data_IF_162651047122
#
_entry.id   IF_162651047122
#
_cell.length_a   1.000
_cell.length_b   1.000
_cell.length_c   1.000
_cell.angle_alpha   90.00
_cell.angle_beta   90.00
_cell.angle_gamma   90.00
#
_symmetry.space_group_name_H-M   'P 1'
#
loop_
_entity.id
_entity.type
_entity.pdbx_description
1 polymer ?
#
# COMPACT_ATOMS: atom_id res chain seq x y z
N UNK A 1 -0.71 10.90 -5.67
CA UNK A 1 -2.50 11.37 -6.14
C UNK A 1 -3.07 9.78 -6.69
N UNK A 2 -3.99 9.71 -6.12
CA UNK A 2 -4.94 8.41 -6.55
C UNK A 2 -6.50 8.89 -7.06
N UNK A 3 -6.89 8.06 -8.11
CA UNK A 3 -7.95 8.40 -8.03
C UNK A 3 -8.55 6.54 -7.93
N UNK A 4 -10.19 6.59 -7.02
CA UNK A 4 -10.50 5.49 -6.47
C UNK A 4 -11.86 5.37 -7.25
N UNK A 5 -12.28 4.45 -7.91
CA UNK A 5 -13.23 3.95 -8.46
C UNK A 5 -14.53 3.39 -7.01
N UNK A 6 -15.38 3.91 -6.66
CA UNK A 6 -16.07 3.51 -5.78
C UNK A 6 -16.92 2.28 -5.84
N UNK A 7 -17.19 1.09 -4.88
CA UNK A 7 -17.65 0.39 -5.19
C UNK A 7 -18.86 0.37 -4.74
N UNK A 8 -19.51 1.64 -4.06
CA UNK A 8 -20.68 2.29 -3.86
C UNK A 8 -20.36 3.35 -2.63
N UNK A 9 -21.63 3.74 -1.85
CA UNK A 9 -22.16 5.01 -1.27
C UNK A 9 -20.89 5.33 -0.24
N UNK A 10 -20.42 4.41 0.85
CA UNK A 10 -19.85 4.35 1.45
C UNK A 10 -18.19 4.05 1.34
N UNK A 11 -18.16 3.97 0.07
CA UNK A 11 -16.36 4.10 -0.10
C UNK A 11 -15.59 4.94 0.04
N UNK A 12 -16.26 6.44 -0.12
CA UNK A 12 -15.20 7.79 0.96
C UNK A 12 -14.70 7.55 1.99
N UNK A 13 -16.08 7.14 3.14
CA UNK A 13 -15.56 7.10 4.15
C UNK A 13 -14.74 5.71 4.07
N UNK A 14 -14.74 4.89 3.69
CA UNK A 14 -13.72 3.59 3.87
C UNK A 14 -12.26 4.11 2.97
N UNK A 15 -11.81 4.54 2.37
CA UNK A 15 -11.54 5.42 2.19
C UNK A 15 -10.44 6.01 3.10
N UNK A 16 -11.16 6.85 3.33
CA UNK A 16 -10.64 7.80 4.63
C UNK A 16 -10.35 7.60 5.85
N UNK A 17 -10.62 6.01 5.98
CA UNK A 17 -10.34 5.14 7.54
C UNK A 17 -9.14 4.17 6.62
N UNK A 18 -8.88 4.18 6.06
CA UNK A 18 -8.02 3.70 5.55
C UNK A 18 -6.77 4.52 5.27
N UNK A 19 -6.91 5.54 4.92
CA UNK A 19 -6.16 6.51 4.79
C UNK A 19 -5.31 7.00 6.60
N UNK A 20 -6.10 7.20 7.05
CA UNK A 20 -5.78 7.37 8.99
C UNK A 20 -5.25 6.25 9.22
N UNK A 21 -5.75 4.98 9.00
CA UNK A 21 -4.97 3.97 9.84
C UNK A 21 -3.12 3.40 9.30
N UNK A 22 -3.05 4.07 7.99
CA UNK A 22 -1.90 3.82 7.21
C UNK A 22 -1.08 5.38 7.68
N UNK A 23 -1.42 6.33 8.77
CA UNK A 23 -0.75 7.53 8.83
C UNK A 23 -1.09 8.77 7.95
N UNK A 24 -1.89 8.64 6.86
CA UNK A 24 -2.23 9.33 5.87
C UNK A 24 -3.37 10.25 6.23
N UNK A 25 -3.72 10.46 7.32
CA UNK A 25 -4.75 11.57 7.82
C UNK A 25 -4.85 12.81 7.08
N UNK A 26 -3.45 13.46 6.79
CA UNK A 26 -3.79 15.06 6.26
C UNK A 26 -4.22 14.80 4.99
N UNK A 27 -4.57 13.61 4.34
CA UNK A 27 -4.75 13.73 2.60
C UNK A 27 -6.02 14.44 2.42
N UNK A 28 -6.04 15.37 1.36
CA UNK A 28 -7.26 15.93 0.97
C UNK A 28 -7.67 14.86 -0.18
N UNK A 29 -9.06 15.03 -0.24
CA UNK A 29 -9.62 14.27 -0.55
C UNK A 29 -11.04 14.39 -1.43
N UNK A 30 -11.18 14.35 -2.65
CA UNK A 30 -12.44 14.74 -3.36
C UNK A 30 -13.27 13.87 -3.69
N UNK A 31 -14.31 13.86 -3.09
CA UNK A 31 -15.53 13.21 -4.16
C UNK A 31 -16.55 13.62 -5.02
N UNK A 32 -16.43 12.77 -5.97
CA UNK A 32 -16.87 13.18 -7.27
C UNK A 32 -17.83 12.27 -7.61
N UNK A 33 -19.08 13.01 -7.88
CA UNK A 33 -20.18 12.40 -8.04
C UNK A 33 -21.47 12.75 -9.03
N UNK A 34 -21.85 11.16 -9.67
CA UNK A 34 -22.72 11.75 -10.87
C UNK A 34 -21.82 12.46 -11.89
N UNK A 35 -20.22 12.46 -12.12
CA UNK A 35 -19.87 13.34 -13.31
C UNK A 35 -20.60 13.56 -14.21
N UNK A 36 -20.13 14.66 -14.91
CA UNK A 36 -21.13 14.86 -16.29
C UNK A 36 -22.58 14.60 -16.17
N UNK A 37 -23.32 14.72 -15.34
CA UNK A 37 -25.18 14.79 -15.25
C UNK A 37 -25.58 15.70 -14.79
N UNK A 38 -24.65 16.72 -14.89
CA UNK A 38 -25.11 18.11 -15.12
C UNK A 38 -25.78 18.38 -13.42
N UNK A 39 -26.96 18.81 -13.64
CA UNK A 39 -27.45 19.25 -12.55
C UNK A 39 -27.66 18.72 -10.86
N UNK A 40 -27.14 16.92 -11.25
CA UNK A 40 -26.62 16.09 -10.34
C UNK A 40 -26.01 15.66 -9.80
N UNK A 41 -24.38 16.40 -10.60
CA UNK A 41 -22.86 16.42 -10.57
C UNK A 41 -22.88 17.19 -9.12
N UNK A 42 -21.79 16.60 -8.11
CA UNK A 42 -22.11 16.99 -6.43
C UNK A 42 -20.60 16.61 -6.25
N UNK A 43 -19.75 17.52 -5.90
CA UNK A 43 -18.61 17.96 -5.05
C UNK A 43 -18.27 17.48 -3.87
N UNK A 44 -17.79 17.19 -3.17
CA UNK A 44 -17.30 17.14 -1.52
C UNK A 44 -15.99 17.33 -1.42
N UNK A 45 -15.30 18.16 -0.68
CA UNK A 45 -14.05 18.49 -0.33
C UNK A 45 -14.00 17.65 1.26
N UNK A 46 -12.46 17.53 1.48
CA UNK A 46 -12.59 17.11 3.18
C UNK A 46 -11.13 16.40 3.41
N UNK A 47 -10.57 16.45 4.24
CA UNK A 47 -9.27 15.22 4.37
C UNK A 47 -10.02 14.28 5.14
N UNK A 48 -9.10 13.05 5.22
CA UNK A 48 -9.34 11.83 5.81
C UNK A 48 -9.44 12.17 6.76
N UNK A 49 -8.74 12.12 7.91
CA UNK A 49 -8.89 12.60 9.20
C UNK A 49 -9.96 13.18 9.74
N UNK A 50 -10.49 14.04 9.32
CA UNK A 50 -11.41 15.06 9.57
C UNK A 50 -13.01 15.08 8.55
N UNK A 51 -13.22 13.48 7.29
CA UNK A 51 -14.16 13.45 6.50
C UNK A 51 -15.35 13.25 6.99
N UNK A 52 -15.64 14.90 6.68
CA UNK A 52 -17.53 15.03 7.96
C UNK A 52 -18.15 14.74 7.01
N UNK A 53 -18.35 14.29 4.86
CA UNK A 53 -19.64 13.63 4.73
C UNK A 53 -20.11 12.30 5.08
N UNK A 54 -21.71 12.64 5.18
CA UNK A 54 -21.80 10.53 5.18
C UNK A 54 -21.92 10.38 4.07
N UNK A 55 -22.56 8.89 3.92
CA UNK A 55 -22.49 8.38 2.46
C UNK A 55 -23.25 8.87 1.81
N UNK A 56 -22.85 9.29 0.27
CA UNK A 56 -23.75 9.71 -1.02
C UNK A 56 -24.20 9.14 -1.98
N UNK A 57 -24.08 9.37 -2.83
CA UNK A 57 -24.18 8.79 -4.07
C UNK A 57 -23.56 7.43 -4.75
N UNK A 58 -23.94 6.23 -4.79
CA UNK A 58 -23.62 5.07 -4.85
C UNK A 58 -22.57 5.27 -6.27
N UNK A 59 -22.71 6.06 -7.54
CA UNK A 59 -21.78 6.59 -8.52
C UNK A 59 -20.67 7.85 -8.00
N UNK A 60 -20.05 7.38 -7.70
CA UNK A 60 -18.80 8.57 -7.15
C UNK A 60 -17.41 8.12 -7.48
N UNK A 61 -16.77 8.93 -7.54
CA UNK A 61 -14.71 8.78 -7.57
C UNK A 61 -14.43 9.62 -6.58
N UNK A 62 -13.38 8.77 -6.25
CA UNK A 62 -12.67 9.65 -5.00
C UNK A 62 -10.86 10.20 -4.93
N UNK A 63 -10.74 11.43 -5.41
CA UNK A 63 -9.36 11.75 -5.81
C UNK A 63 -8.62 11.51 -4.67
N UNK A 64 -7.42 11.72 -4.21
CA UNK A 64 -6.86 11.70 -3.12
C UNK A 64 -5.46 12.32 -3.08
N UNK A 65 -5.15 13.34 -2.63
CA UNK A 65 -3.87 13.69 -2.49
C UNK A 65 -3.27 13.58 -1.57
N UNK A 66 -2.16 12.01 -1.61
CA UNK A 66 -1.46 11.86 -0.31
C UNK A 66 -1.04 12.32 0.30
N UNK A 67 -0.96 12.53 1.50
CA UNK A 67 -0.22 13.83 2.32
C UNK A 67 0.10 12.83 3.98
N UNK A 68 1.64 12.13 4.12
CA UNK A 68 1.51 11.75 5.60
C UNK A 68 1.74 12.24 6.25
N UNK A 69 0.88 11.94 7.45
CA UNK A 69 0.90 12.99 8.65
C UNK A 69 2.14 12.54 9.28
N UNK A 70 2.30 12.83 10.81
CA UNK A 70 3.38 12.45 11.70
C UNK A 70 3.58 11.05 11.95
N UNK A 71 4.35 10.68 12.01
CA UNK A 71 4.39 9.19 12.00
C UNK A 71 4.12 8.44 10.55
N UNK A 72 3.60 9.18 9.47
CA UNK A 72 3.43 8.47 8.40
C UNK A 72 4.58 8.07 7.33
N UNK A 73 5.10 7.52 6.75
CA UNK A 73 6.40 6.86 5.70
C UNK A 73 5.58 6.84 4.55
N UNK A 74 6.62 7.31 3.81
CA UNK A 74 5.89 6.66 2.24
C UNK A 74 7.67 5.76 2.44
N UNK A 75 6.95 4.46 1.65
CA UNK A 75 7.74 3.88 1.76
C UNK A 75 7.64 3.74 0.11
N UNK A 76 9.00 3.49 -0.11
CA UNK A 76 9.43 3.58 -1.97
C UNK A 76 9.16 2.43 -2.61
N UNK A 77 8.39 1.88 -3.99
CA UNK A 77 8.82 0.79 -5.22
C UNK A 77 10.06 0.70 -5.14
N UNK A 78 11.26 1.50 -4.79
CA UNK A 78 12.60 1.13 -5.26
C UNK A 78 13.36 0.53 -3.92
N UNK A 79 13.71 -0.49 -4.41
CA UNK A 79 14.52 -1.39 -3.08
C UNK A 79 15.30 -0.91 -2.10
N UNK A 80 14.93 -1.54 -0.61
CA UNK A 80 16.10 -0.64 0.52
C UNK A 80 14.82 -0.35 0.88
N UNK A 81 14.03 -1.08 1.29
CA UNK A 81 13.36 -0.20 2.56
C UNK A 81 13.66 -0.16 3.74
N UNK A 82 13.48 0.70 5.04
CA UNK A 82 14.16 0.61 6.52
C UNK A 82 13.80 -0.95 6.88
N UNK A 83 14.99 -1.40 7.47
CA UNK A 83 14.86 -2.02 7.95
C UNK A 83 13.49 -2.54 9.39
N UNK A 84 13.25 -1.13 9.79
CA UNK A 84 12.07 -1.36 10.96
C UNK A 84 10.71 -1.60 10.40
N UNK A 85 10.52 -1.49 8.74
CA UNK A 85 9.33 -1.39 7.70
C UNK A 85 9.38 -3.15 8.16
N UNK A 86 9.59 -4.47 8.64
CA UNK A 86 9.71 -5.83 8.84
C UNK A 86 9.39 -5.94 9.92
N UNK A 87 8.71 -7.00 10.29
CA UNK A 87 8.93 -7.29 11.79
C UNK A 87 10.45 -8.60 11.64
N UNK A 88 11.15 -9.27 12.66
CA UNK A 88 12.29 -9.73 12.72
C UNK A 88 12.91 -10.07 13.94
N UNK A 89 13.71 -11.52 13.79
CA UNK A 89 13.70 -11.74 14.81
C UNK A 89 15.84 -11.51 15.20
N UNK A 90 15.93 -10.30 14.25
CA UNK A 90 17.61 -10.01 13.92
C UNK A 90 18.11 -10.62 13.06
N UNK A 91 17.22 -11.57 12.41
CA UNK A 91 18.07 -12.10 10.82
C UNK A 91 17.08 -11.77 9.96
N UNK A 92 17.59 -10.57 9.33
CA UNK A 92 17.04 -9.84 8.67
C UNK A 92 18.27 -9.32 7.12
N UNK A 93 18.00 -9.72 6.06
CA UNK A 93 19.01 -8.94 4.83
C UNK A 93 18.72 -7.35 5.21
N UNK A 94 20.32 -6.88 5.39
CA UNK A 94 20.15 -5.95 5.83
C UNK A 94 20.07 -4.93 4.69
N UNK A 95 18.96 -3.23 5.14
CA UNK A 95 18.94 -2.34 3.81
C UNK A 95 19.65 -2.42 2.41
N UNK A 96 21.15 -2.37 2.80
CA UNK A 96 22.25 -2.34 1.48
C UNK A 96 22.10 -3.50 0.99
N UNK A 97 22.41 -4.72 1.50
CA UNK A 97 22.02 -5.87 1.06
C UNK A 97 20.62 -6.46 -0.06
N UNK A 98 19.90 -6.03 0.89
CA UNK A 98 18.79 -6.01 -0.38
C UNK A 98 18.42 -4.96 -1.40
N UNK A 99 18.89 -3.95 -0.78
CA UNK A 99 18.76 -3.43 -2.49
C UNK A 99 19.70 -3.79 -3.33
N UNK A 100 20.97 -4.40 -3.27
CA UNK A 100 21.73 -5.09 -4.06
C UNK A 100 21.35 -6.27 -4.49
N UNK A 101 20.52 -7.27 -3.74
CA UNK A 101 20.05 -8.24 -4.04
C UNK A 101 19.08 -7.58 -5.42
N UNK A 102 18.29 -7.09 -5.13
CA UNK A 102 16.99 -6.81 -5.46
C UNK A 102 17.54 -6.35 -6.46
N UNK A 103 18.51 -5.58 -6.98
CA UNK A 103 19.27 -4.92 -8.59
C UNK A 103 20.08 -6.12 -9.02
N UNK A 104 20.59 -6.51 -8.07
CA UNK A 104 20.86 -8.05 -9.29
C UNK A 104 19.88 -9.03 -9.18
N UNK A 105 18.54 -9.56 -9.14
CA UNK A 105 17.72 -9.95 -9.17
C UNK A 105 16.47 -9.57 -10.62
N UNK A 106 16.94 -8.22 -11.08
CA UNK A 106 15.95 -7.14 -11.60
C UNK A 106 15.12 -7.18 -12.23
N UNK A 107 14.27 -7.43 -10.73
CA UNK A 107 12.29 -7.92 -11.19
C UNK A 107 11.70 -7.37 -12.68
N UNK A 108 11.32 -8.25 -13.73
CA UNK A 108 10.57 -7.46 -14.79
C UNK A 108 8.67 -7.67 -14.40
N UNK A 109 8.15 -7.15 -15.00
CA UNK A 109 6.72 -7.54 -14.84
C UNK A 109 6.35 -8.41 -14.86
N UNK A 110 5.50 -8.99 -14.22
CA UNK A 110 4.62 -10.12 -13.72
C UNK A 110 5.23 -11.42 -14.05
N UNK A 111 7.00 -11.38 -13.85
CA UNK A 111 7.77 -12.80 -12.97
C UNK A 111 7.73 -13.14 -11.85
N UNK A 112 7.90 -14.48 -11.96
CA UNK A 112 7.56 -14.77 -10.07
C UNK A 112 8.79 -15.34 -9.62
N UNK A 113 9.11 -15.22 -8.28
CA UNK A 113 10.22 -15.01 -7.75
C UNK A 113 9.84 -16.83 -6.51
N UNK A 114 11.10 -17.39 -6.66
CA UNK A 114 11.30 -18.48 -5.41
C UNK A 114 12.34 -17.88 -4.54
N UNK A 115 11.79 -17.38 -3.70
CA UNK A 115 12.87 -16.98 -2.51
C UNK A 115 12.47 -18.54 -1.47
N UNK A 116 14.08 -18.79 -1.24
CA UNK A 116 14.45 -20.07 -0.73
C UNK A 116 15.31 -19.93 0.21
N UNK A 117 14.82 -20.26 1.93
CA UNK A 117 15.06 -19.49 2.76
C UNK A 117 14.63 -18.29 3.43
N UNK A 118 13.37 -17.95 2.95
CA UNK A 118 12.78 -16.50 3.41
C UNK A 118 13.01 -15.40 4.13
N UNK A 119 13.10 -16.30 5.53
CA UNK A 119 13.36 -15.29 6.62
C UNK A 119 12.79 -14.67 7.15
N UNK A 120 12.24 -13.49 6.78
CA UNK A 120 11.35 -12.31 7.28
C UNK A 120 10.58 -11.96 6.03
N UNK A 121 11.07 -12.58 4.77
CA UNK A 121 10.55 -12.36 3.27
C UNK A 121 10.79 -11.53 3.10
N UNK A 122 11.48 -10.20 3.59
CA UNK A 122 11.80 -8.70 3.10
C UNK A 122 12.36 -9.13 1.43
N UNK A 123 12.72 -10.13 0.63
CA UNK A 123 13.14 -9.89 -0.86
C UNK A 123 12.61 -10.14 -1.51
N UNK A 124 11.27 -11.12 -0.87
CA UNK A 124 9.82 -11.65 -1.81
C UNK A 124 9.07 -10.32 -1.49
N UNK A 125 9.46 -9.23 -0.63
CA UNK A 125 8.35 -8.22 -0.35
C UNK A 125 8.28 -7.62 -0.89
N UNK A 126 10.11 -7.03 -1.63
CA UNK A 126 10.45 -5.86 -2.28
C UNK A 126 10.28 -6.81 -3.74
N UNK A 127 10.61 -7.97 -4.01
CA UNK A 127 10.64 -8.37 -5.37
C UNK A 127 8.85 -7.77 -5.86
N UNK A 128 7.96 -8.50 -5.07
CA UNK A 128 6.54 -8.01 -5.66
C UNK A 128 6.10 -6.13 -5.65
N UNK A 129 7.04 -5.45 -4.90
CA UNK A 129 7.11 -4.16 -4.75
C UNK A 129 7.84 -3.17 -5.77
N UNK A 130 8.49 -4.05 -6.52
CA UNK A 130 9.38 -3.64 -7.42
C UNK A 130 8.83 -3.61 -8.83
N UNK A 131 7.87 -4.88 -9.57
CA UNK A 131 7.66 -4.67 -10.90
C UNK A 131 5.93 -5.16 -10.68
N UNK A 132 5.31 -4.30 -11.61
CA UNK A 132 3.50 -4.53 -11.25
C UNK A 132 3.33 -6.09 -11.74
N UNK A 133 2.83 -6.53 -10.68
CA UNK A 133 1.94 -8.09 -11.16
C UNK A 133 3.31 -9.22 -11.05
N UNK A 134 4.45 -8.78 -10.37
CA UNK A 134 5.58 -9.22 -9.51
C UNK A 134 4.98 -10.21 -8.61
N UNK A 135 5.11 -11.64 -8.69
CA UNK A 135 4.84 -12.67 -7.66
C UNK A 135 5.97 -13.35 -6.75
N UNK A 136 5.61 -13.65 -6.01
CA UNK A 136 6.70 -14.41 -4.91
C UNK A 136 6.61 -15.85 -3.99
N UNK A 137 6.89 -17.38 -4.46
CA UNK A 137 6.94 -18.11 -3.85
C UNK A 137 8.15 -18.20 -2.11
N UNK A 138 7.82 -17.09 -0.90
CA UNK A 138 8.97 -18.05 0.08
C UNK A 138 8.25 -19.26 0.67
N UNK A 139 9.91 -20.22 0.74
CA UNK A 139 10.15 -21.26 1.12
C UNK A 139 10.68 -21.05 2.77
N UNK A 140 10.22 -21.26 3.89
CA UNK A 140 10.45 -21.32 4.94
C UNK A 140 10.65 -22.90 6.05
N UNK A 141 10.87 -22.88 6.29
CA UNK A 141 11.12 -24.51 7.12
C UNK A 141 10.70 -23.90 8.56
N UNK A 142 10.89 -22.88 9.44
CA UNK A 142 10.39 -22.56 10.49
C UNK A 142 9.09 -21.86 10.52
N UNK A 143 8.32 -22.41 11.10
CA UNK A 143 6.25 -21.99 11.48
C UNK A 143 6.33 -20.44 11.73
N UNK A 144 7.04 -20.07 12.19
CA UNK A 144 6.97 -18.82 13.15
C UNK A 144 7.65 -17.39 12.37
N UNK A 145 8.09 -18.06 11.86
CA UNK A 145 9.05 -16.54 10.14
C UNK A 145 8.55 -17.58 8.95
N UNK A 146 7.75 -18.72 8.99
CA UNK A 146 6.46 -18.44 7.68
C UNK A 146 5.24 -17.70 8.23
N UNK A 147 4.76 -17.51 9.03
CA UNK A 147 3.82 -16.64 9.55
C UNK A 147 4.09 -15.43 9.69
N UNK A 148 5.40 -14.98 10.07
CA UNK A 148 6.38 -13.90 10.24
C UNK A 148 6.37 -12.96 8.68
N UNK A 149 6.51 -13.85 8.11
CA UNK A 149 6.43 -13.63 6.12
C UNK A 149 5.22 -13.16 5.63
N UNK A 150 4.47 -13.70 6.08
CA UNK A 150 2.96 -13.24 5.90
C UNK A 150 2.56 -12.01 6.03
N UNK A 151 2.57 -11.62 7.70
CA UNK A 151 2.20 -10.42 8.30
C UNK A 151 3.07 -9.41 7.32
N UNK A 152 4.41 -9.49 7.29
CA UNK A 152 5.22 -8.73 6.61
C UNK A 152 4.68 -8.33 4.64
N UNK A 153 3.50 -9.15 4.30
CA UNK A 153 3.59 -8.80 2.91
C UNK A 153 1.94 -8.45 3.23
N UNK A 154 1.07 -8.16 4.52
CA UNK A 154 0.00 -7.44 4.53
C UNK A 154 0.25 -5.84 4.86
#
# INVERSE_FOLDING_TARGET
RLLVLSAGAGTPGEVAALLCDRGYGPSRMTVLEQLGGGARERRFEGTAAGWPHPPGDPLNVVAVECRPGPGGHRLSAVPGLPDEAYEHDGQLTKRRVRAATLAALAPAPGELLWDIGGGSGSIAVEWMRAGRGCRAVSVERDPVRAARIRRNAE
#
